data_IF_892204207856
#
_entry.id   IF_892204207856
#
_cell.length_a   1.000
_cell.length_b   1.000
_cell.length_c   1.000
_cell.angle_alpha   90.00
_cell.angle_beta   90.00
_cell.angle_gamma   90.00
#
_symmetry.space_group_name_H-M   'P 1'
#
loop_
_entity.id
_entity.type
_entity.pdbx_description
1 polymer ?
#
# COMPACT_ATOMS: atom_id res chain seq x y z
N UNK A 1 -16.69 -9.45 23.19
CA UNK A 1 -17.80 -9.38 23.96
C UNK A 1 -16.82 -8.53 25.41
N UNK A 2 -17.30 -7.56 26.04
CA UNK A 2 -17.14 -7.07 27.25
C UNK A 2 -18.00 -7.44 28.58
N UNK A 3 -16.97 -7.83 29.98
CA UNK A 3 -17.96 -8.39 30.58
C UNK A 3 -17.84 -7.29 32.10
N UNK A 4 -19.40 -6.78 32.20
CA UNK A 4 -18.80 -5.51 33.10
C UNK A 4 -18.98 -6.07 34.50
N UNK A 5 -18.10 -5.48 35.82
CA UNK A 5 -18.29 -5.50 37.13
C UNK A 5 -19.35 -5.05 37.30
N UNK A 6 -19.37 -5.52 38.83
CA UNK A 6 -20.42 -4.65 39.43
C UNK A 6 -20.13 -2.58 39.85
N UNK A 7 -20.93 -1.76 39.65
CA UNK A 7 -20.46 -0.14 39.49
C UNK A 7 -20.47 0.37 38.18
N UNK A 8 -19.29 1.19 38.28
CA UNK A 8 -19.27 1.86 37.16
C UNK A 8 -18.48 1.53 36.45
N UNK A 9 -18.34 1.51 34.86
CA UNK A 9 -16.88 1.06 34.06
C UNK A 9 -16.72 1.62 32.61
N UNK A 10 -15.69 1.40 32.71
CA UNK A 10 -15.35 2.42 31.10
C UNK A 10 -14.44 1.24 30.68
N UNK A 11 -14.78 1.30 28.95
CA UNK A 11 -13.82 0.41 28.47
C UNK A 11 -13.25 1.42 26.98
N UNK A 12 -12.12 1.00 26.27
CA UNK A 12 -11.86 1.89 25.29
C UNK A 12 -10.68 0.65 24.97
N UNK A 13 -11.43 0.46 23.37
CA UNK A 13 -10.18 -0.62 22.43
C UNK A 13 -9.35 0.14 21.78
N UNK A 14 -7.89 0.16 22.28
CA UNK A 14 -7.11 0.83 21.52
C UNK A 14 -6.31 -0.28 20.68
N UNK A 15 -6.09 -1.59 20.24
CA UNK A 15 -5.88 -2.87 19.62
C UNK A 15 -6.55 -3.31 18.51
N UNK A 16 -7.44 -2.65 18.53
CA UNK A 16 -8.84 -3.13 17.33
C UNK A 16 -9.32 -1.79 16.51
N UNK A 17 -9.03 -1.60 15.15
CA UNK A 17 -9.72 -0.50 14.26
C UNK A 17 -11.11 -1.49 13.35
N UNK A 18 -11.77 -0.36 13.60
CA UNK A 18 -13.72 -0.80 12.80
C UNK A 18 -13.22 0.35 11.66
N UNK A 19 -13.24 -0.71 10.61
CA UNK A 19 -14.29 0.26 9.40
C UNK A 19 -15.31 -0.25 9.04
N UNK A 20 -16.92 0.67 9.76
CA UNK A 20 -18.08 0.64 9.65
C UNK A 20 -18.48 1.64 9.83
N UNK A 21 -20.12 1.72 9.59
CA UNK A 21 -20.91 2.60 9.16
C UNK A 21 -22.13 2.84 10.35
N UNK A 22 -22.18 1.34 10.95
CA UNK A 22 -23.22 1.18 12.09
C UNK A 22 -22.30 0.23 13.01
N UNK A 23 -22.71 0.40 14.61
CA UNK A 23 -22.28 -0.08 15.44
C UNK A 23 -23.83 -1.03 15.87
N UNK A 24 -23.82 -1.67 16.28
CA UNK A 24 -24.65 -2.75 16.96
C UNK A 24 -24.49 -2.68 18.29
N UNK A 25 -25.27 -2.25 19.79
CA UNK A 25 -25.05 -2.94 20.68
C UNK A 25 -26.20 -3.91 21.44
N UNK A 26 -25.88 -4.92 21.70
CA UNK A 26 -26.42 -5.65 22.97
C UNK A 26 -25.81 -5.92 24.48
N UNK A 27 -26.41 -5.12 25.09
CA UNK A 27 -26.44 -4.96 27.00
C UNK A 27 -27.78 -5.80 27.47
N UNK A 28 -26.85 -6.78 28.55
CA UNK A 28 -27.12 -7.54 28.99
C UNK A 28 -28.56 -7.03 30.22
N UNK A 29 -29.18 -7.85 31.09
CA UNK A 29 -30.26 -7.11 32.15
C UNK A 29 -29.13 -7.14 33.05
N UNK A 30 -29.79 -5.66 33.60
CA UNK A 30 -28.99 -4.58 34.19
C UNK A 30 -28.17 -4.18 34.14
N UNK A 31 -27.29 -3.66 32.94
CA UNK A 31 -26.62 -2.63 32.28
C UNK A 31 -27.23 -1.44 32.33
N UNK A 32 -26.78 -0.66 32.21
CA UNK A 32 -27.41 0.91 31.84
C UNK A 32 -25.81 1.42 30.83
N UNK A 33 -26.41 1.93 29.76
CA UNK A 33 -25.06 2.26 28.50
C UNK A 33 -25.19 3.78 28.72
N UNK A 34 -23.85 4.37 29.35
CA UNK A 34 -24.55 5.88 29.53
C UNK A 34 -23.59 6.76 28.18
N UNK A 35 -22.81 6.22 27.35
CA UNK A 35 -22.18 6.46 26.64
C UNK A 35 -21.00 5.09 25.51
N UNK A 36 -21.23 5.78 24.52
CA UNK A 36 -20.81 4.87 23.32
C UNK A 36 -20.57 5.93 22.28
N UNK A 37 -18.54 5.97 21.49
CA UNK A 37 -18.38 6.71 20.92
C UNK A 37 -17.48 5.92 19.95
N UNK A 38 -16.89 6.55 18.63
CA UNK A 38 -15.77 5.92 18.01
C UNK A 38 -14.85 7.37 18.39
N UNK A 39 -13.43 6.79 18.75
CA UNK A 39 -12.10 7.58 18.51
C UNK A 39 -12.06 7.49 17.15
N UNK A 40 -12.02 8.36 16.01
CA UNK A 40 -10.99 8.44 14.64
C UNK A 40 -9.64 8.38 14.87
N UNK A 41 -9.36 7.49 14.09
CA UNK A 41 -7.60 7.42 14.05
C UNK A 41 -7.05 7.53 12.43
N UNK A 42 -6.33 8.83 12.27
CA UNK A 42 -6.43 9.20 10.97
C UNK A 42 -4.51 9.96 11.09
N UNK A 43 -4.22 9.71 9.90
CA UNK A 43 -2.43 10.57 9.64
C UNK A 43 -3.36 11.92 10.04
N UNK A 44 -2.63 12.89 10.09
CA UNK A 44 -2.85 14.58 10.22
C UNK A 44 -2.40 14.91 8.82
N UNK A 45 -3.33 15.13 8.24
CA UNK A 45 -2.74 15.97 6.91
C UNK A 45 -3.80 17.52 6.41
N UNK A 46 -2.86 17.97 6.07
CA UNK A 46 -3.81 19.10 5.52
C UNK A 46 -4.33 19.09 3.74
N UNK A 47 -5.22 19.22 3.84
CA UNK A 47 -5.89 18.93 2.44
C UNK A 47 -6.32 20.42 1.03
N UNK A 48 -5.47 20.18 -0.17
CA UNK A 48 -5.83 21.00 -0.81
C UNK A 48 -6.93 21.22 -0.76
N UNK A 49 -7.57 22.46 -1.36
CA UNK A 49 -9.03 23.12 -1.47
C UNK A 49 -9.35 22.57 -2.80
N UNK A 50 -11.00 21.89 -2.75
CA UNK A 50 -11.37 21.20 -4.07
C UNK A 50 -11.69 22.30 -4.49
N UNK A 51 -11.17 22.72 -5.63
CA UNK A 51 -11.55 23.61 -6.82
C UNK A 51 -12.28 23.44 -8.09
N UNK A 52 -12.75 21.78 -8.07
CA UNK A 52 -14.02 21.39 -9.30
C UNK A 52 -14.97 22.47 -9.29
N UNK A 53 -15.25 22.67 -10.37
CA UNK A 53 -16.50 23.57 -11.14
C UNK A 53 -18.22 22.22 -10.28
N UNK A 54 -18.17 21.88 -11.05
CA UNK A 54 -19.08 20.37 -10.75
C UNK A 54 -19.48 20.09 -10.05
N UNK A 55 -20.41 20.35 -9.91
CA UNK A 55 -21.57 19.47 -8.01
C UNK A 55 -20.64 18.10 -7.86
N UNK A 56 -21.02 17.35 -8.88
CA UNK A 56 -20.81 15.98 -9.19
C UNK A 56 -19.41 15.36 -9.02
N UNK A 57 -18.43 16.47 -9.52
CA UNK A 57 -17.56 16.16 -9.73
C UNK A 57 -16.43 16.22 -8.18
N UNK A 58 -16.91 17.20 -7.38
CA UNK A 58 -17.07 17.78 -5.95
C UNK A 58 -17.30 17.10 -5.06
N UNK A 59 -18.19 16.21 -4.99
CA UNK A 59 -18.63 15.12 -4.10
C UNK A 59 -17.84 13.73 -4.66
N UNK A 60 -17.44 13.46 -5.51
CA UNK A 60 -16.72 12.46 -5.96
C UNK A 60 -15.14 12.80 -5.61
N UNK A 61 -14.90 13.72 -5.67
CA UNK A 61 -13.30 14.15 -5.14
C UNK A 61 -13.49 14.12 -4.02
N UNK A 62 -14.66 14.39 -2.77
CA UNK A 62 -14.23 14.49 -1.72
C UNK A 62 -14.85 13.06 -0.98
N UNK A 63 -15.22 12.49 -1.73
CA UNK A 63 -15.11 11.70 -1.04
C UNK A 63 -13.99 10.50 -1.45
N UNK A 64 -13.49 10.32 -2.25
CA UNK A 64 -12.08 9.94 -2.74
C UNK A 64 -11.14 10.10 -1.58
N UNK A 65 -11.14 11.65 -1.46
CA UNK A 65 -9.98 12.05 -0.57
C UNK A 65 -10.42 11.61 1.14
N UNK A 66 -12.18 11.35 1.58
CA UNK A 66 -11.86 11.04 2.79
C UNK A 66 -11.58 9.63 2.57
N UNK A 67 -11.94 8.55 1.51
CA UNK A 67 -11.36 7.07 1.43
C UNK A 67 -9.91 7.33 1.62
N UNK A 68 -8.99 7.90 1.16
CA UNK A 68 -7.92 7.83 1.46
C UNK A 68 -7.19 8.47 2.66
N UNK A 69 -8.06 9.03 3.42
CA UNK A 69 -7.86 9.40 4.93
C UNK A 69 -7.79 8.51 5.56
N UNK A 70 -8.97 7.62 5.44
CA UNK A 70 -9.37 6.44 5.82
C UNK A 70 -8.11 5.16 5.84
N UNK A 71 -7.76 5.37 4.74
CA UNK A 71 -6.78 4.26 4.66
C UNK A 71 -5.42 4.89 4.82
N UNK A 72 -5.18 5.70 5.95
CA UNK A 72 -3.70 6.28 6.29
C UNK A 72 -4.06 6.50 7.82
N UNK A 73 -3.29 5.60 8.47
CA UNK A 73 -2.77 4.79 9.69
C UNK A 73 -1.48 5.33 9.59
N UNK A 74 -0.97 4.24 10.70
CA UNK A 74 0.34 4.05 10.93
C UNK A 74 0.98 3.79 9.36
N UNK A 75 0.67 3.00 8.60
CA UNK A 75 1.02 2.92 7.21
C UNK A 75 -0.04 3.12 6.55
N UNK A 76 -0.19 3.00 4.87
CA UNK A 76 -1.06 3.03 4.05
C UNK A 76 -1.60 1.84 3.82
N UNK A 77 -3.05 1.80 4.06
CA UNK A 77 -3.80 0.00 4.22
C UNK A 77 -4.89 -0.06 3.03
N UNK A 78 -4.93 -0.71 2.15
CA UNK A 78 -5.73 -1.74 1.06
C UNK A 78 -6.97 -0.76 1.45
N UNK A 79 -7.55 -1.24 2.53
CA UNK A 79 -9.08 -1.41 2.76
C UNK A 79 -9.06 -0.61 4.51
N UNK A 80 -9.69 -0.46 4.99
CA UNK A 80 -9.82 0.25 6.30
C UNK A 80 -10.66 -0.79 7.25
N UNK A 81 -11.08 -2.02 6.63
CA UNK A 81 -11.84 -3.30 7.41
C UNK A 81 -10.99 -4.54 7.41
N UNK A 82 -11.02 -5.16 6.20
CA UNK A 82 -11.07 -6.48 5.82
C UNK A 82 -9.40 -6.53 5.85
N UNK A 83 -8.34 -6.34 5.39
CA UNK A 83 -6.96 -6.95 5.48
C UNK A 83 -6.10 -5.71 6.42
N UNK A 84 -6.53 -4.58 5.91
CA UNK A 84 -5.67 -3.39 6.97
C UNK A 84 -4.00 -3.50 6.49
N UNK A 85 -3.73 -4.11 5.29
CA UNK A 85 -2.29 -4.65 4.72
C UNK A 85 -1.63 -3.85 3.95
N UNK A 86 -0.23 -3.24 4.21
CA UNK A 86 0.44 -2.28 3.20
C UNK A 86 0.92 -3.09 1.88
N UNK A 87 0.18 -3.24 0.95
CA UNK A 87 0.66 -3.70 -0.54
C UNK A 87 1.24 -2.90 -1.56
N UNK A 88 2.15 -3.27 -2.23
CA UNK A 88 2.95 -2.20 -2.87
C UNK A 88 2.49 -1.71 -3.55
N UNK A 89 1.11 -1.98 -4.03
CA UNK A 89 0.45 -1.58 -5.50
C UNK A 89 -0.37 -0.59 -4.86
N UNK A 90 -1.41 -0.84 -4.20
CA UNK A 90 -2.65 0.00 -3.82
C UNK A 90 -2.10 0.93 -3.14
N UNK A 91 -0.78 1.08 -2.27
CA UNK A 91 -0.05 2.45 -1.12
C UNK A 91 0.55 3.30 -2.87
N UNK A 92 0.78 2.61 -3.61
CA UNK A 92 1.32 3.55 -4.88
C UNK A 92 0.34 4.22 -5.24
N UNK A 93 -0.85 3.64 -5.73
CA UNK A 93 -2.33 4.68 -6.01
C UNK A 93 -2.53 5.66 -5.41
N UNK A 94 -2.44 5.16 -4.21
CA UNK A 94 -2.65 5.93 -2.46
C UNK A 94 -1.33 7.13 -2.38
N UNK A 95 -0.55 7.10 -2.66
CA UNK A 95 0.89 8.01 -2.48
C UNK A 95 0.58 8.96 -3.95
N UNK A 96 0.21 8.54 -4.93
CA UNK A 96 0.14 8.77 -6.08
C UNK A 96 -1.19 10.13 -6.02
N UNK A 97 -2.37 9.54 -5.33
CA UNK A 97 -3.44 10.55 -5.53
C UNK A 97 -3.39 11.47 -4.15
N UNK A 98 -2.60 11.27 -2.89
CA UNK A 98 -1.58 11.86 -2.26
C UNK A 98 -0.88 13.77 -2.37
N UNK A 99 -0.04 13.18 -3.47
CA UNK A 99 0.34 13.88 -4.15
C UNK A 99 -0.32 15.03 -4.62
N UNK A 100 -1.75 14.70 -4.97
CA UNK A 100 -2.71 16.03 -5.51
C UNK A 100 -3.78 16.95 -4.18
N UNK A 101 -3.97 15.67 -4.04
CA UNK A 101 -5.08 16.12 -2.44
C UNK A 101 -4.59 16.58 -1.41
N UNK A 102 -3.17 16.19 -1.10
CA UNK A 102 -2.60 16.89 -0.05
C UNK A 102 -1.91 18.12 -0.34
N UNK A 103 -1.39 19.16 0.91
CA UNK A 103 -0.50 20.04 1.37
C UNK A 103 0.90 19.00 0.73
N UNK A 104 1.45 20.16 0.12
CA UNK A 104 3.35 19.28 0.51
C UNK A 104 3.29 17.64 -0.33
N UNK A 105 2.08 17.42 -1.02
CA UNK A 105 1.98 16.23 -1.12
C UNK A 105 2.03 14.78 -0.99
N UNK A 106 2.06 15.09 1.25
CA UNK A 106 2.41 14.06 2.12
C UNK A 106 3.35 13.45 1.57
N UNK A 107 4.65 14.01 1.53
CA UNK A 107 5.81 13.55 1.11
C UNK A 107 6.27 12.79 2.30
N UNK A 108 6.61 13.24 3.57
CA UNK A 108 7.04 12.55 4.59
C UNK A 108 6.29 10.90 4.83
N UNK A 109 4.61 11.45 4.64
CA UNK A 109 3.91 9.56 5.38
C UNK A 109 4.27 8.96 3.58
N UNK A 110 4.70 9.09 2.71
CA UNK A 110 4.71 8.57 1.75
C UNK A 110 6.23 7.67 2.20
N UNK A 111 7.42 8.81 1.93
CA UNK A 111 8.73 8.13 2.16
C UNK A 111 8.63 7.11 3.52
N UNK A 112 8.13 7.57 4.41
CA UNK A 112 7.77 6.41 5.79
C UNK A 112 6.97 5.03 5.04
N UNK A 113 6.09 4.82 4.37
CA UNK A 113 5.87 3.92 3.81
C UNK A 113 6.82 3.10 2.87
N UNK A 114 7.21 3.90 2.38
CA UNK A 114 7.95 3.18 1.30
C UNK A 114 9.56 2.83 1.75
N UNK A 115 10.03 3.46 2.79
CA UNK A 115 11.10 3.08 4.06
C UNK A 115 10.51 1.95 4.51
N UNK A 116 9.62 1.58 5.21
CA UNK A 116 8.41 0.61 6.00
C UNK A 116 9.18 -0.86 4.93
N UNK A 117 9.04 -0.52 3.53
CA UNK A 117 8.36 -1.62 2.68
C UNK A 117 10.12 -2.45 1.93
N UNK A 118 10.97 -1.03 2.11
CA UNK A 118 12.14 -1.37 1.55
C UNK A 118 13.11 -2.42 2.61
N UNK A 119 12.48 -2.11 4.15
CA UNK A 119 13.08 -2.86 5.18
C UNK A 119 13.15 -4.73 4.74
N UNK A 120 11.96 -4.70 4.31
CA UNK A 120 11.41 -6.54 3.42
C UNK A 120 12.88 -7.01 3.37
N UNK A 121 13.12 -8.28 4.12
CA UNK A 121 14.24 -9.68 4.42
C UNK A 121 13.80 -10.34 3.68
N UNK A 122 12.71 -10.52 2.59
CA UNK A 122 12.48 -11.93 2.22
C UNK A 122 13.82 -12.67 1.23
N UNK A 123 13.96 -13.84 1.59
CA UNK A 123 15.42 -14.21 1.04
C UNK A 123 16.02 -13.90 -0.39
N UNK A 124 14.59 -14.42 -1.05
CA UNK A 124 14.30 -14.35 -2.73
C UNK A 124 14.86 -13.04 -3.31
N UNK A 125 14.31 -12.15 -2.29
CA UNK A 125 15.13 -10.26 -2.86
C UNK A 125 13.75 -9.84 -3.59
N UNK A 126 12.36 -10.45 -3.68
CA UNK A 126 11.25 -9.63 -3.81
C UNK A 126 11.15 -9.58 -2.33
N UNK A 127 9.69 -8.53 -2.44
CA UNK A 127 8.73 -7.98 -0.95
C UNK A 127 8.01 -9.07 -0.99
N UNK A 128 7.94 -9.40 0.36
CA UNK A 128 6.26 -10.06 0.86
C UNK A 128 5.24 -9.73 0.25
N UNK A 129 4.18 -10.35 0.35
CA UNK A 129 3.03 -10.12 -0.31
C UNK A 129 2.22 -8.59 0.39
N UNK A 130 2.53 -8.10 1.88
CA UNK A 130 2.40 -6.84 2.49
C UNK A 130 3.63 -7.28 3.44
N UNK A 131 3.73 -6.05 4.49
CA UNK A 131 4.76 -5.98 4.84
C UNK A 131 4.85 -4.90 5.99
N UNK A 132 5.30 -4.66 7.51
CA UNK A 132 5.44 -6.01 8.11
C UNK A 132 4.47 -7.26 8.34
N UNK A 133 4.29 -8.37 7.76
CA UNK A 133 2.99 -9.33 8.54
C UNK A 133 3.61 -10.65 8.93
N UNK A 134 5.12 -10.86 7.88
CA UNK A 134 5.69 -12.15 8.79
C UNK A 134 4.80 -13.12 7.98
N UNK A 135 4.07 -13.12 6.38
CA UNK A 135 3.69 -13.67 5.84
C UNK A 135 4.57 -14.12 4.28
N UNK A 136 5.10 -15.59 4.58
CA UNK A 136 5.86 -16.12 3.23
C UNK A 136 5.20 -16.21 1.83
N UNK A 137 4.42 -15.09 1.58
CA UNK A 137 3.84 -15.38 0.00
C UNK A 137 4.55 -13.97 -0.45
N UNK A 138 4.20 -13.79 -1.72
CA UNK A 138 4.71 -12.61 -2.50
C UNK A 138 4.24 -12.45 -3.78
N UNK A 139 3.76 -11.26 -4.27
CA UNK A 139 3.16 -11.46 -5.57
C UNK A 139 4.43 -10.81 -6.27
N UNK A 140 5.17 -11.05 -7.09
CA UNK A 140 6.29 -10.51 -7.65
C UNK A 140 6.12 -9.34 -8.60
N UNK A 141 5.03 -8.78 -9.24
CA UNK A 141 4.63 -7.33 -9.94
C UNK A 141 4.77 -6.43 -8.80
N UNK A 142 4.27 -6.58 -7.57
CA UNK A 142 4.10 -5.86 -6.57
C UNK A 142 5.57 -4.78 -6.19
N UNK A 143 6.42 -6.03 -5.81
CA UNK A 143 8.36 -5.61 -5.87
C UNK A 143 8.56 -4.33 -7.11
N UNK A 144 7.81 -5.07 -8.73
CA UNK A 144 8.19 -3.77 -9.67
C UNK A 144 7.73 -2.56 -9.53
N UNK A 145 6.34 -2.72 -8.90
CA UNK A 145 5.19 -1.13 -8.37
C UNK A 145 6.06 -0.67 -7.35
N UNK A 146 7.15 -1.07 -6.71
CA UNK A 146 7.52 -0.20 -5.05
C UNK A 146 8.84 0.27 -6.24
N UNK A 147 9.57 -0.37 -6.74
CA UNK A 147 10.60 0.51 -7.95
C UNK A 147 9.72 1.34 -8.69
N UNK A 148 8.98 1.25 -8.94
CA UNK A 148 8.18 2.59 -9.61
C UNK A 148 7.68 3.44 -8.78
N UNK A 149 7.75 3.18 -7.50
CA UNK A 149 6.98 4.21 -6.65
C UNK A 149 7.89 5.06 -6.37
N UNK A 150 9.29 4.23 -5.93
CA UNK A 150 10.81 5.00 -5.42
C UNK A 150 11.13 5.94 -6.05
N UNK A 151 11.14 5.79 -7.75
CA UNK A 151 11.20 6.58 -9.11
C UNK A 151 10.29 7.98 -8.64
N UNK A 152 9.05 7.66 -8.42
CA UNK A 152 7.43 7.98 -8.36
C UNK A 152 8.03 9.77 -7.00
N UNK A 153 8.15 8.72 -6.38
CA UNK A 153 8.21 9.80 -5.01
C UNK A 153 9.48 10.96 -5.21
N UNK A 154 10.71 10.52 -5.97
CA UNK A 154 11.72 10.86 -6.38
C UNK A 154 11.40 12.22 -7.33
N UNK A 155 10.49 12.08 -8.18
CA UNK A 155 9.87 13.27 -8.94
C UNK A 155 9.05 14.08 -8.25
N UNK A 156 8.60 13.75 -7.20
CA UNK A 156 8.10 14.74 -6.57
C UNK A 156 8.61 15.44 -4.94
N UNK A 157 9.57 14.68 -4.65
CA UNK A 157 10.41 15.21 -3.47
C UNK A 157 11.93 15.85 -4.21
N UNK A 158 12.27 15.38 -4.98
CA UNK A 158 13.98 15.19 -5.23
C UNK A 158 15.13 14.63 -3.53
N UNK A 159 14.38 13.98 -3.20
CA UNK A 159 15.08 13.42 -1.88
C UNK A 159 16.03 12.16 -2.61
N UNK A 160 16.61 12.69 -3.23
CA UNK A 160 17.84 11.83 -3.76
C UNK A 160 18.37 11.19 -3.08
N UNK A 161 18.96 11.20 -1.36
CA UNK A 161 19.28 10.91 0.02
C UNK A 161 18.65 9.49 0.24
N UNK A 162 17.11 9.43 0.51
CA UNK A 162 16.10 8.29 0.49
C UNK A 162 16.38 7.26 -0.79
N UNK A 163 16.51 7.81 -2.19
CA UNK A 163 16.54 6.99 -3.61
C UNK A 163 18.38 6.39 -2.89
N UNK A 164 19.13 6.90 -2.33
CA UNK A 164 20.49 6.30 -2.04
C UNK A 164 19.90 5.34 -1.02
N UNK A 165 19.27 5.67 0.23
CA UNK A 165 18.84 4.39 1.02
C UNK A 165 18.37 3.18 0.69
N UNK A 166 17.86 3.22 -0.14
CA UNK A 166 17.08 2.46 -1.05
C UNK A 166 17.46 1.54 -1.85
N UNK A 167 18.23 2.14 -2.87
CA UNK A 167 18.54 1.74 -3.67
C UNK A 167 19.59 0.27 -3.98
N UNK A 168 19.84 -0.49 -3.17
CA UNK A 168 20.50 -1.99 -2.82
C UNK A 168 19.34 -2.47 -3.14
N UNK A 169 17.95 -2.16 -2.15
CA UNK A 169 16.80 -3.31 -2.30
C UNK A 169 16.27 -2.96 -3.86
N UNK A 170 16.20 -2.07 -4.22
CA UNK A 170 15.55 -1.76 -5.95
C UNK A 170 16.80 -2.42 -6.86
N UNK A 171 17.64 -2.43 -6.68
CA UNK A 171 19.13 -3.47 -7.47
C UNK A 171 18.35 -4.90 -6.90
N UNK A 172 18.63 -5.39 -5.76
CA UNK A 172 18.10 -6.74 -5.53
C UNK A 172 16.23 -7.29 -6.29
N UNK A 173 15.84 -6.65 -6.74
CA UNK A 173 14.81 -6.64 -7.24
C UNK A 173 14.88 -7.03 -9.09
N UNK A 174 15.40 -6.05 -9.11
CA UNK A 174 15.43 -5.77 -10.69
C UNK A 174 16.37 -6.87 -10.94
N UNK A 175 17.64 -7.42 -10.40
CA UNK A 175 18.16 -8.53 -10.64
C UNK A 175 17.54 -9.73 -10.70
N UNK A 176 16.12 -10.45 -9.99
CA UNK A 176 15.46 -11.27 -9.59
C UNK A 176 14.91 -11.41 -10.65
N UNK A 177 14.42 -9.90 -11.23
CA UNK A 177 13.55 -10.61 -12.64
C UNK A 177 14.54 -10.35 -14.06
N UNK A 178 15.94 -10.20 -14.01
CA UNK A 178 16.72 -10.40 -14.98
C UNK A 178 16.83 -11.66 -14.89
N UNK A 179 17.10 -12.12 -13.95
CA UNK A 179 17.82 -13.58 -13.91
C UNK A 179 16.97 -14.66 -14.20
N UNK A 180 15.73 -14.46 -13.53
CA UNK A 180 14.37 -15.12 -14.15
C UNK A 180 13.95 -14.86 -15.92
N UNK A 181 14.30 -14.25 -16.70
CA UNK A 181 14.34 -14.19 -17.80
C UNK A 181 14.95 -15.16 -18.98
N UNK A 182 14.46 -15.43 -20.04
CA UNK A 182 14.85 -16.62 -21.32
C UNK A 182 14.52 -15.43 -22.57
N UNK A 183 14.85 -15.57 -23.40
CA UNK A 183 14.78 -14.78 -24.84
C UNK A 183 13.89 -14.09 -24.67
N UNK A 184 15.02 -13.38 -24.04
CA UNK A 184 14.63 -11.96 -23.46
C UNK A 184 13.20 -11.39 -23.17
N UNK A 185 12.18 -12.54 -22.13
CA UNK A 185 11.28 -12.32 -21.52
C UNK A 185 11.15 -13.06 -20.69
N UNK A 186 10.40 -12.09 -19.69
CA UNK A 186 10.74 -12.49 -17.93
C UNK A 186 9.55 -13.33 -17.81
N UNK A 187 9.81 -14.87 -17.64
CA UNK A 187 9.01 -15.74 -17.17
C UNK A 187 8.12 -15.78 -15.84
N UNK A 188 6.59 -16.06 -15.85
CA UNK A 188 6.19 -16.47 -14.51
C UNK A 188 7.03 -16.85 -13.30
N UNK A 189 7.22 -16.81 -11.83
CA UNK A 189 7.67 -17.24 -10.89
C UNK A 189 6.73 -18.59 -10.61
N UNK A 190 7.44 -19.31 -10.26
CA UNK A 190 7.29 -20.80 -9.68
C UNK A 190 6.96 -21.06 -8.72
N UNK A 191 6.73 -21.92 -8.39
CA UNK A 191 6.27 -22.25 -6.63
C UNK A 191 5.24 -21.65 -5.83
N UNK A 192 4.71 -22.11 -4.95
CA UNK A 192 3.44 -22.36 -4.13
C UNK A 192 3.44 -20.55 -3.15
N UNK A 193 4.59 -19.97 -2.89
CA UNK A 193 5.20 -18.80 -2.71
C UNK A 193 5.00 -17.54 -3.39
N UNK A 194 4.79 -17.81 -4.54
CA UNK A 194 4.69 -16.32 -5.54
C UNK A 194 2.86 -16.94 -6.33
N UNK A 195 2.56 -15.81 -6.07
CA UNK A 195 1.47 -15.95 -6.82
C UNK A 195 1.35 -14.56 -7.60
N UNK A 196 1.20 -15.07 -8.94
CA UNK A 196 1.51 -14.23 -10.09
C UNK A 196 -0.10 -13.62 -10.51
N UNK A 197 -0.12 -12.58 -9.99
CA UNK A 197 -1.87 -11.54 -9.93
C UNK A 197 -1.10 -10.44 -9.93
N UNK A 198 -1.67 -9.80 -10.96
CA UNK A 198 -2.09 -8.37 -11.32
C UNK A 198 -3.41 -7.56 -10.86
N UNK A 199 -4.35 -8.73 -11.05
CA UNK A 199 -5.86 -7.68 -10.41
C UNK A 199 -6.87 -8.79 -10.51
N UNK A 200 -7.97 -8.60 -10.28
CA UNK A 200 -9.27 -9.25 -10.21
C UNK A 200 -9.93 -9.07 -11.53
N UNK A 201 -9.64 -9.04 -12.27
CA UNK A 201 -9.77 -9.10 -13.35
C UNK A 201 -9.82 -10.67 -14.30
N UNK A 202 -10.83 -11.14 -15.53
CA UNK A 202 -10.16 -12.42 -15.84
C UNK A 202 -8.68 -12.51 -16.56
N UNK A 203 -7.91 -13.62 -16.80
CA UNK A 203 -6.56 -13.64 -16.79
C UNK A 203 -6.03 -12.89 -15.96
N UNK A 204 -5.88 -12.09 -15.19
CA UNK A 204 -4.90 -11.33 -14.46
C UNK A 204 -5.14 -12.17 -13.37
N UNK A 205 -5.62 -13.00 -12.29
CA UNK A 205 -4.63 -13.83 -11.46
C UNK A 205 -4.46 -15.03 -12.14
N UNK A 206 -3.50 -15.06 -11.09
CA UNK A 206 -2.40 -16.46 -12.10
C UNK A 206 -2.69 -17.81 -12.00
N UNK A 207 -3.63 -18.01 -11.42
CA UNK A 207 -4.62 -19.36 -11.51
C UNK A 207 -5.64 -19.98 -12.90
N UNK A 208 -5.46 -18.68 -13.46
CA UNK A 208 -6.33 -18.65 -14.79
C UNK A 208 -5.38 -18.36 -15.93
N UNK A 209 -4.56 -17.72 -16.04
CA UNK A 209 -3.45 -17.71 -16.97
C UNK A 209 -2.11 -19.37 -16.86
N UNK A 210 -2.47 -19.71 -18.43
CA UNK A 210 -1.67 -20.99 -19.01
C UNK A 210 -0.19 -20.80 -19.41
N UNK A 211 -0.19 -19.11 -19.30
CA UNK A 211 0.96 -18.94 -20.01
C UNK A 211 1.98 -18.59 -19.50
N UNK A 212 3.32 -19.45 -19.69
CA UNK A 212 4.62 -19.18 -18.52
C UNK A 212 5.34 -17.66 -18.64
N UNK A 213 4.55 -17.25 -19.40
CA UNK A 213 4.77 -15.61 -19.68
C UNK A 213 4.12 -14.83 -20.04
N UNK A 214 3.64 -13.57 -19.73
CA UNK A 214 2.76 -12.75 -19.91
C UNK A 214 2.97 -11.20 -20.05
N UNK A 215 2.25 -10.29 -20.91
CA UNK A 215 2.53 -9.12 -21.55
C UNK A 215 2.38 -8.51 -19.91
N UNK A 216 1.82 -8.31 -19.41
CA UNK A 216 1.41 -7.24 -18.06
C UNK A 216 3.02 -7.45 -17.39
N UNK A 217 3.19 -8.46 -17.09
CA UNK A 217 4.76 -8.61 -16.28
C UNK A 217 5.83 -8.05 -16.65
N UNK A 218 5.91 -8.44 -18.26
CA UNK A 218 7.11 -7.76 -19.07
C UNK A 218 6.83 -6.41 -19.44
N UNK A 219 5.87 -6.12 -19.39
CA UNK A 219 5.37 -4.34 -19.67
C UNK A 219 6.07 -3.59 -18.29
N UNK A 220 5.34 -4.36 -17.09
CA UNK A 220 6.04 -3.55 -15.89
C UNK A 220 7.25 -3.98 -15.41
N UNK A 221 8.10 -5.01 -15.69
CA UNK A 221 9.61 -4.85 -15.67
C UNK A 221 10.30 -4.36 -16.44
N UNK A 222 9.89 -3.81 -17.98
CA UNK A 222 10.44 -2.81 -18.64
C UNK A 222 10.30 -1.54 -17.87
N UNK A 223 9.15 -1.50 -17.52
CA UNK A 223 8.79 0.40 -16.38
C UNK A 223 9.42 -0.03 -15.28
N UNK A 224 9.73 -0.48 -14.87
CA UNK A 224 10.87 -0.68 -13.58
C UNK A 224 11.95 -0.88 -13.92
N UNK A 225 12.43 -0.96 -14.84
CA UNK A 225 14.12 -1.06 -15.32
C UNK A 225 14.31 0.10 -15.43
N UNK A 226 13.32 1.05 -16.45
CA UNK A 226 13.67 2.28 -16.51
C UNK A 226 13.68 3.24 -15.10
N UNK A 227 12.47 2.89 -14.67
CA UNK A 227 12.65 3.27 -13.19
C UNK A 227 13.82 3.52 -12.36
N UNK A 228 14.36 2.65 -12.60
CA UNK A 228 15.91 2.41 -11.62
C UNK A 228 17.14 2.88 -12.27
N UNK A 229 17.21 2.91 -12.99
CA UNK A 229 17.67 3.65 -14.39
C UNK A 229 17.66 5.05 -14.47
N UNK A 230 16.86 5.58 -14.23
CA UNK A 230 16.04 7.00 -13.55
C UNK A 230 16.88 7.35 -12.32
N UNK A 231 16.58 6.36 -11.59
CA UNK A 231 16.97 6.47 -9.94
C UNK A 231 18.35 6.29 -9.90
N UNK A 232 18.78 5.69 -10.50
CA UNK A 232 20.69 5.62 -10.40
C UNK A 232 21.32 6.90 -11.27
N UNK A 233 20.80 7.58 -12.38
CA UNK A 233 21.37 8.79 -12.62
C UNK A 233 21.51 9.91 -11.96
N UNK A 234 20.35 9.84 -10.74
CA UNK A 234 20.60 11.15 -9.62
C UNK A 234 20.68 11.05 -8.76
N UNK A 235 20.78 9.35 -8.07
CA UNK A 235 21.76 9.56 -6.41
C UNK A 235 23.90 9.51 -7.09
N UNK A 236 24.39 10.36 -6.00
CA UNK A 236 25.67 10.21 -5.90
C UNK A 236 26.16 8.94 -6.66
N UNK A 237 27.34 9.14 -7.20
CA UNK A 237 28.07 7.72 -7.31
C UNK A 237 29.20 7.68 -5.95
#
# INVERSE_FOLDING_TARGET
>A
DYTAKKGENEYTNYMLRFGCRYMEITCGDGINLDYLGIIPTEYDVEENPNTLKNELDRKIYDMCVNTLKLCMMEHYVDCPWREQCLYAFDSRNQIMAGYSAFKGGNLEYARANLRLMSKDDRKDGLLSICYPSGEDLTIPSFSLYFVISVKEYLEHSGDTAFAEEVYGKLKSIIEVFLDNMRNNLVYRFGGKNHWNFYDWSPYCDGEDNKFDCDFILNALTVSAINAFGYIGHRIPE
#
